data_IF_958398768660
#
_entry.id   IF_958398768660
#
_cell.length_a   1.000
_cell.length_b   1.000
_cell.length_c   1.000
_cell.angle_alpha   90.00
_cell.angle_beta   90.00
_cell.angle_gamma   90.00
#
_symmetry.space_group_name_H-M   'P 1'
#
loop_
_entity.id
_entity.type
_entity.pdbx_description
1 polymer ?
#
# COMPACT_ATOMS: atom_id res chain seq x y z
N UNK A 1 -2.93 -16.20 11.14
CA UNK A 1 -3.43 -14.73 12.33
C UNK A 1 -3.11 -15.04 13.28
N UNK A 2 -2.04 -14.08 13.72
CA UNK A 2 -1.35 -14.44 15.45
C UNK A 2 -2.24 -13.09 15.84
N UNK A 3 -2.22 -13.28 17.44
CA UNK A 3 -2.87 -12.77 18.37
C UNK A 3 -1.50 -11.88 18.69
N UNK A 4 -1.79 -11.09 19.36
CA UNK A 4 -0.38 -9.95 19.70
C UNK A 4 -0.70 -9.81 21.06
N UNK A 5 -2.28 -9.91 22.03
CA UNK A 5 -2.75 -9.49 23.18
C UNK A 5 -2.33 -8.19 23.53
N UNK A 6 -2.15 -7.11 22.24
CA UNK A 6 -2.18 -5.69 22.52
C UNK A 6 -3.20 -5.01 21.91
N UNK A 7 -3.79 -4.05 22.84
CA UNK A 7 -4.92 -3.07 22.09
C UNK A 7 -4.86 -1.64 22.38
N UNK A 8 -4.65 -0.40 21.33
CA UNK A 8 -4.62 0.63 21.76
C UNK A 8 -5.21 1.62 21.33
N UNK A 9 -5.41 2.63 21.73
CA UNK A 9 -6.04 3.98 21.58
C UNK A 9 -5.39 5.13 20.81
N UNK A 10 -6.04 5.21 19.77
CA UNK A 10 -5.10 6.70 19.10
C UNK A 10 -5.59 8.08 19.23
N UNK A 11 -5.27 8.67 19.14
CA UNK A 11 -6.00 10.01 19.29
C UNK A 11 -6.65 10.37 17.95
N UNK A 12 -7.17 11.21 17.51
CA UNK A 12 -7.65 11.63 16.05
C UNK A 12 -6.60 12.63 15.16
N UNK A 13 -6.51 12.30 14.22
CA UNK A 13 -5.53 13.00 13.16
C UNK A 13 -4.27 11.38 13.03
N UNK A 14 -3.92 10.67 13.97
CA UNK A 14 -3.56 9.75 14.09
C UNK A 14 -3.61 8.53 13.60
N UNK A 15 -2.73 7.32 12.58
CA UNK A 15 -3.21 5.70 12.41
C UNK A 15 -1.60 4.82 12.57
N UNK A 16 -2.11 3.90 13.06
CA UNK A 16 -0.87 2.61 12.82
C UNK A 16 -0.93 1.96 12.38
N UNK A 17 0.24 1.57 12.02
CA UNK A 17 0.56 0.95 10.25
C UNK A 17 1.35 -0.66 10.71
N UNK A 18 1.08 -1.98 10.81
CA UNK A 18 1.67 -3.13 11.07
C UNK A 18 2.66 -3.20 9.96
N UNK A 19 3.79 -3.23 9.84
CA UNK A 19 4.29 -3.90 8.48
C UNK A 19 5.29 -5.01 8.96
N UNK A 20 5.72 -5.71 7.92
CA UNK A 20 6.36 -6.88 8.26
C UNK A 20 8.27 -6.00 8.73
N UNK A 21 8.88 -7.36 9.45
CA UNK A 21 10.24 -7.17 9.43
C UNK A 21 11.30 -7.69 8.94
N UNK A 22 11.50 -6.69 8.21
CA UNK A 22 13.24 -7.33 6.73
C UNK A 22 14.01 -8.54 7.52
N UNK A 23 14.01 -8.44 8.61
CA UNK A 23 15.02 -9.86 9.08
C UNK A 23 14.03 -10.94 9.36
N UNK A 24 12.86 -11.26 9.11
CA UNK A 24 12.19 -12.42 8.95
C UNK A 24 11.68 -12.35 7.30
N UNK A 25 11.57 -11.49 6.91
CA UNK A 25 11.34 -11.50 5.53
C UNK A 25 12.63 -12.35 4.67
N UNK A 26 13.83 -11.67 5.07
CA UNK A 26 14.95 -11.79 4.29
C UNK A 26 15.44 -13.53 4.49
N UNK A 27 15.81 -13.39 6.41
CA UNK A 27 16.08 -15.02 6.05
C UNK A 27 15.07 -16.19 6.26
N UNK A 28 13.95 -16.26 6.52
CA UNK A 28 12.24 -17.15 6.66
C UNK A 28 11.92 -16.55 5.60
N UNK A 29 11.42 -15.71 4.51
CA UNK A 29 10.08 -15.76 3.54
C UNK A 29 9.41 -15.44 4.32
N UNK A 30 8.65 -15.08 5.40
CA UNK A 30 8.02 -14.60 6.31
C UNK A 30 7.50 -12.89 5.59
N UNK A 31 5.97 -12.86 5.70
CA UNK A 31 5.51 -11.36 5.31
C UNK A 31 4.32 -11.40 6.04
N UNK A 32 3.63 -10.52 5.10
CA UNK A 32 2.29 -9.59 6.06
C UNK A 32 0.91 -9.93 4.78
N UNK A 33 0.04 -10.45 4.88
CA UNK A 33 -0.65 -10.28 3.86
C UNK A 33 -1.31 -8.86 3.13
N UNK A 34 -1.89 -8.55 4.67
CA UNK A 34 -2.29 -6.61 4.38
C UNK A 34 -1.56 -5.66 4.90
N UNK A 35 -0.21 -6.45 4.42
CA UNK A 35 0.89 -5.15 4.35
C UNK A 35 0.85 -3.78 3.66
N UNK A 36 0.70 -2.45 4.24
CA UNK A 36 0.69 -2.39 5.99
C UNK A 36 -0.77 -2.33 6.48
N UNK A 37 -0.75 -3.44 7.51
CA UNK A 37 -1.96 -3.55 8.10
C UNK A 37 -2.76 -1.86 8.99
N UNK A 38 -3.19 -1.48 8.57
CA UNK A 38 -3.97 -0.38 9.40
C UNK A 38 -4.50 -0.19 10.15
N UNK A 39 -4.51 0.40 11.53
CA UNK A 39 -5.24 0.74 12.67
C UNK A 39 -5.81 2.38 12.87
N UNK A 40 -7.07 2.23 13.08
CA UNK A 40 -7.64 3.74 12.36
C UNK A 40 -7.17 3.82 13.80
N UNK A 41 -7.64 5.34 14.46
CA UNK A 41 -7.78 6.59 15.39
C UNK A 41 -9.78 5.62 16.17
N UNK A 42 -10.32 5.16 15.80
CA UNK A 42 -11.24 4.63 16.22
C UNK A 42 -11.76 3.11 16.71
N UNK A 43 -10.32 2.28 16.04
CA UNK A 43 -10.22 0.88 16.67
C UNK A 43 -9.92 0.63 18.14
N UNK A 44 -10.24 -0.28 18.80
CA UNK A 44 -10.38 -0.44 20.35
C UNK A 44 -9.81 -1.97 20.15
N UNK A 45 -10.23 -3.11 18.97
CA UNK A 45 -10.21 -4.51 19.16
C UNK A 45 -8.76 -4.72 19.02
N UNK A 46 -8.14 -6.18 19.70
CA UNK A 46 -7.00 -6.54 19.79
C UNK A 46 -6.28 -6.15 18.11
N UNK A 47 -4.48 -6.32 18.09
CA UNK A 47 -4.07 -5.73 16.99
C UNK A 47 -3.76 -7.39 16.89
N UNK A 48 -4.04 -8.38 15.52
CA UNK A 48 -3.87 -9.28 14.89
C UNK A 48 -2.65 -9.43 13.72
N UNK A 49 -1.85 -10.25 13.82
CA UNK A 49 -1.26 -9.77 12.25
C UNK A 49 -1.24 -11.00 11.53
N UNK A 50 -1.36 -10.96 10.54
CA UNK A 50 -1.84 -11.58 9.33
C UNK A 50 -0.76 -11.90 8.66
N UNK A 51 0.11 -13.06 8.94
CA UNK A 51 0.97 -13.79 8.74
C UNK A 51 1.23 -14.73 7.57
N UNK A 52 2.48 -14.79 6.34
CA UNK A 52 2.18 -15.34 5.26
C UNK A 52 3.54 -15.58 5.30
N UNK A 53 4.10 -17.47 5.16
CA UNK A 53 5.14 -17.77 4.70
C UNK A 53 5.14 -18.02 3.48
N UNK A 54 5.73 -17.33 2.83
CA UNK A 54 6.55 -17.87 0.78
C UNK A 54 7.34 -18.51 0.58
N UNK A 55 7.92 -19.22 1.83
CA UNK A 55 8.98 -20.50 1.54
C UNK A 55 8.21 -22.09 1.68
N UNK A 56 8.01 -22.33 0.02
CA UNK A 56 6.74 -23.48 0.32
C UNK A 56 7.55 -24.99 1.43
N UNK A 57 9.08 -24.62 1.65
CA UNK A 57 9.87 -26.34 1.80
C UNK A 57 9.96 -25.69 3.34
N UNK A 58 9.61 -24.97 3.83
CA UNK A 58 10.40 -24.56 5.35
C UNK A 58 8.98 -24.38 6.13
N UNK A 59 9.01 -24.95 7.51
CA UNK A 59 8.46 -24.87 8.56
C UNK A 59 8.63 -23.14 9.35
N UNK A 60 7.81 -22.25 9.33
CA UNK A 60 8.36 -21.28 10.35
C UNK A 60 7.57 -21.35 11.79
N UNK A 61 8.59 -21.51 12.63
CA UNK A 61 8.01 -21.82 14.23
C UNK A 61 7.68 -20.67 15.23
N UNK A 62 6.63 -20.06 15.75
CA UNK A 62 6.87 -18.89 16.64
C UNK A 62 6.46 -18.84 17.68
N UNK A 63 7.37 -18.09 18.33
CA UNK A 63 7.31 -18.67 20.30
C UNK A 63 6.91 -17.46 20.56
N UNK A 64 6.16 -17.42 22.00
CA UNK A 64 5.60 -15.96 22.71
C UNK A 64 6.97 -15.40 22.71
N UNK A 65 6.21 -14.43 22.39
CA UNK A 65 7.62 -12.97 22.79
C UNK A 65 8.53 -12.56 21.38
N UNK A 66 8.63 -13.65 20.51
CA UNK A 66 9.09 -13.25 19.39
C UNK A 66 8.74 -11.85 18.35
N UNK A 67 9.49 -11.03 18.06
CA UNK A 67 8.90 -10.11 17.23
C UNK A 67 8.64 -10.47 15.68
N UNK A 68 7.14 -10.33 15.50
CA UNK A 68 6.77 -10.98 14.29
C UNK A 68 6.47 -9.59 13.65
N UNK A 69 6.44 -8.51 13.95
CA UNK A 69 5.88 -7.68 12.85
C UNK A 69 6.63 -6.04 13.86
N UNK A 70 6.38 -4.98 13.52
CA UNK A 70 6.74 -4.11 13.57
C UNK A 70 5.64 -2.66 13.80
N UNK A 71 5.44 -2.06 14.84
CA UNK A 71 3.75 -0.90 14.28
C UNK A 71 4.70 0.71 14.27
N UNK A 72 3.85 0.78 13.48
CA UNK A 72 4.60 2.44 12.65
C UNK A 72 3.33 3.63 13.24
N UNK A 73 3.74 4.31 14.28
CA UNK A 73 2.38 5.46 14.48
C UNK A 73 2.66 6.71 13.66
N UNK A 74 1.86 7.26 12.92
CA UNK A 74 2.10 8.61 12.17
C UNK A 74 0.58 9.17 12.13
N UNK A 75 0.92 10.51 11.97
CA UNK A 75 0.05 11.62 11.80
C UNK A 75 -0.72 11.29 9.99
N UNK A 76 -1.94 11.33 10.02
CA UNK A 76 -2.47 10.87 8.59
C UNK A 76 -3.30 12.67 8.40
N UNK A 77 -3.18 12.58 6.92
CA UNK A 77 -4.04 14.09 6.48
C UNK A 77 -5.78 13.83 6.46
N UNK A 78 -7.02 14.33 6.68
CA UNK A 78 -7.73 14.29 6.70
C UNK A 78 -8.49 15.01 4.82
N UNK A 79 -8.40 14.13 4.22
CA UNK A 79 -8.62 14.66 2.85
C UNK A 79 -9.89 14.74 2.59
N UNK A 80 -10.42 16.06 1.89
CA UNK A 80 -11.78 15.89 1.07
C UNK A 80 -11.42 15.70 -0.42
N UNK A 81 -12.49 15.36 -1.33
CA UNK A 81 -12.64 15.05 -2.14
C UNK A 81 -14.06 15.76 -3.14
N UNK A 82 -12.95 16.61 -4.35
CA UNK A 82 -13.99 17.02 -5.23
C UNK A 82 -13.59 16.75 -6.35
N UNK A 83 -15.61 16.77 -6.77
CA UNK A 83 -15.65 16.02 -8.00
C UNK A 83 -15.08 17.19 -9.06
N UNK A 84 -14.63 16.93 -10.33
CA UNK A 84 -13.92 17.91 -11.24
C UNK A 84 -14.32 16.68 -12.09
N UNK A 85 -15.05 17.63 -14.03
CA UNK A 85 -14.53 17.12 -14.95
C UNK A 85 -13.51 16.52 -16.04
N UNK A 86 -12.69 17.79 -15.21
CA UNK A 86 -11.14 17.40 -15.63
C UNK A 86 -10.03 17.69 -14.42
N UNK A 87 -8.65 16.52 -14.26
CA UNK A 87 -7.95 17.27 -13.30
C UNK A 87 -6.74 17.99 -14.18
N UNK A 88 -6.12 18.85 -13.41
CA UNK A 88 -5.35 19.96 -14.15
C UNK A 88 -4.28 18.93 -14.45
N UNK A 89 -3.25 19.67 -15.69
CA UNK A 89 -2.27 18.75 -16.18
C UNK A 89 -1.10 19.01 -15.22
N UNK A 90 -0.66 17.93 -15.56
CA UNK A 90 1.01 17.46 -14.86
C UNK A 90 1.56 17.57 -16.03
N UNK A 91 3.29 17.64 -15.66
CA UNK A 91 4.93 17.03 -16.36
C UNK A 91 4.37 15.50 -16.62
N UNK A 92 3.96 14.66 -15.85
CA UNK A 92 3.28 13.22 -15.99
C UNK A 92 2.87 12.47 -16.97
N UNK A 93 1.56 13.78 -16.35
CA UNK A 93 0.33 13.65 -17.03
C UNK A 93 -0.67 11.95 -16.85
N UNK A 94 -1.07 11.31 -17.91
CA UNK A 94 -1.63 9.97 -17.22
C UNK A 94 -0.36 8.51 -17.19
N UNK A 95 0.42 9.01 -17.89
CA UNK A 95 1.74 8.38 -17.35
C UNK A 95 1.41 7.29 -16.09
N UNK A 96 2.21 6.15 -16.13
CA UNK A 96 1.70 5.32 -15.20
C UNK A 96 3.13 4.01 -15.18
N UNK A 97 3.22 3.12 -14.18
CA UNK A 97 3.35 1.79 -14.39
C UNK A 97 4.91 1.33 -15.17
N UNK A 98 6.34 2.68 -14.86
CA UNK A 98 6.94 1.95 -15.01
C UNK A 98 7.79 2.97 -16.15
N UNK A 99 6.60 4.08 -17.00
CA UNK A 99 6.92 5.42 -17.31
C UNK A 99 7.82 6.11 -16.97
N UNK A 100 8.78 6.05 -16.03
CA UNK A 100 9.93 6.55 -15.49
C UNK A 100 11.50 6.00 -15.50
N UNK A 101 11.04 4.84 -16.54
CA UNK A 101 12.01 3.58 -16.45
C UNK A 101 12.37 3.28 -15.50
N UNK A 102 13.71 2.34 -15.40
CA UNK A 102 14.32 1.69 -14.27
C UNK A 102 14.78 0.12 -14.69
N UNK A 103 14.20 -0.37 -15.42
CA UNK A 103 15.05 -1.91 -16.14
C UNK A 103 15.34 -1.51 -17.33
N UNK A 104 16.05 -2.66 -18.06
CA UNK A 104 15.63 -2.63 -19.25
C UNK A 104 15.15 -4.22 -19.55
N UNK A 105 14.03 -3.65 -20.49
CA UNK A 105 12.94 -4.72 -21.38
C UNK A 105 14.23 -5.19 -21.97
N UNK A 106 14.20 -6.26 -21.87
CA UNK A 106 14.98 -7.77 -22.58
C UNK A 106 14.15 -8.16 -23.39
N UNK A 107 12.59 -7.83 -23.34
CA UNK A 107 11.88 -8.72 -24.26
C UNK A 107 11.88 -8.46 -25.87
N UNK A 108 12.03 -9.69 -26.32
CA UNK A 108 11.94 -9.10 -28.06
C UNK A 108 10.91 -8.52 -28.43
N UNK A 109 10.98 -7.64 -29.21
CA UNK A 109 10.22 -6.84 -29.88
C UNK A 109 9.31 -7.63 -30.83
N UNK A 110 8.09 -6.79 -30.35
CA UNK A 110 6.89 -7.72 -31.04
C UNK A 110 6.73 -7.60 -32.46
N UNK A 111 6.78 -8.43 -33.55
CA UNK A 111 6.97 -8.65 -34.45
C UNK A 111 5.37 -7.37 -34.99
N UNK A 112 6.11 -6.62 -35.95
CA UNK A 112 5.04 -5.82 -36.44
C UNK A 112 3.98 -6.57 -37.49
N UNK A 113 3.03 -6.72 -36.71
CA UNK A 113 1.65 -6.60 -37.43
C UNK A 113 0.92 -5.33 -37.78
N UNK A 114 1.30 -4.68 -38.73
CA UNK A 114 0.51 -3.54 -39.57
C UNK A 114 -1.28 -4.14 -39.87
N UNK A 115 -2.25 -3.12 -38.84
CA UNK A 115 -3.31 -3.22 -39.13
C UNK A 115 -4.50 -3.63 -37.67
N UNK A 116 -4.78 -2.54 -37.17
CA UNK A 116 -5.42 -2.76 -36.31
C UNK A 116 -5.95 -1.28 -35.49
N UNK A 117 -7.79 -1.17 -36.31
CA UNK A 117 -7.96 0.48 -35.96
C UNK A 117 -7.97 0.75 -34.27
N UNK A 118 -7.62 1.96 -33.86
CA UNK A 118 -7.94 2.15 -32.21
C UNK A 118 -9.65 2.39 -31.72
N UNK A 119 -9.48 1.66 -31.39
CA UNK A 119 -11.06 1.79 -30.65
C UNK A 119 -10.66 2.40 -29.16
N UNK A 120 -11.77 3.55 -29.06
CA UNK A 120 -11.59 4.71 -28.59
C UNK A 120 -12.22 4.27 -26.82
N UNK A 121 -11.15 4.48 -26.21
CA UNK A 121 -11.12 3.82 -24.39
C UNK A 121 -12.48 4.57 -24.19
N UNK A 122 -13.16 3.95 -22.80
CA UNK A 122 -14.21 4.27 -22.27
C UNK A 122 -13.78 5.42 -21.28
N UNK A 123 -14.86 6.65 -20.76
CA UNK A 123 -14.32 7.66 -20.57
C UNK A 123 -14.35 7.11 -19.01
N UNK A 124 -13.55 7.65 -17.91
CA UNK A 124 -13.67 7.04 -17.01
C UNK A 124 -13.39 8.44 -16.27
N UNK A 125 -14.61 8.37 -15.19
CA UNK A 125 -15.10 9.16 -14.44
C UNK A 125 -13.50 9.41 -13.53
N UNK A 126 -12.71 10.68 -13.33
CA UNK A 126 -11.82 10.69 -12.67
C UNK A 126 -12.32 11.49 -11.03
N UNK A 127 -11.68 11.21 -10.14
CA UNK A 127 -12.01 11.99 -8.40
C UNK A 127 -11.13 12.41 -8.32
N UNK A 128 -10.86 13.42 -8.19
CA UNK A 128 -9.55 14.48 -6.82
C UNK A 128 -9.23 14.27 -5.87
N UNK A 129 -8.23 14.00 -5.08
CA UNK A 129 -8.24 14.30 -3.61
C UNK A 129 -7.13 15.21 -3.20
N UNK A 130 -7.81 16.48 -2.99
CA UNK A 130 -6.97 17.60 -2.54
C UNK A 130 -7.06 17.72 -0.63
N UNK A 131 -5.74 17.84 -0.65
CA UNK A 131 -5.09 18.61 0.76
C UNK A 131 -5.47 19.81 1.53
N UNK A 132 -6.03 20.46 2.22
CA UNK A 132 -6.32 21.48 2.60
C UNK A 132 -5.09 21.99 3.89
N UNK A 133 -4.60 22.54 4.00
CA UNK A 133 -3.71 23.15 4.60
C UNK A 133 -4.68 23.93 5.86
N UNK A 134 -5.28 23.80 6.76
CA UNK A 134 -5.27 24.69 7.87
C UNK A 134 -4.12 25.47 8.58
N UNK A 135 -4.66 26.45 7.93
CA UNK A 135 -3.82 27.65 8.56
C UNK A 135 -4.37 28.39 9.98
N UNK A 136 -3.23 28.22 10.38
CA UNK A 136 -3.69 28.23 12.11
C UNK A 136 -3.28 29.96 12.23
N UNK A 137 -4.70 30.90 12.58
CA UNK A 137 -4.34 32.07 12.69
C UNK A 137 -4.40 32.17 14.26
#
# INVERSE_FOLDING_TARGET
MVATGIAIALPDGYAAFVHPRSGLAARLGVGIVNAPGTVDAGYRGEIRVLLVNHDPHQTVRLSRGDRIAQLVVQRVERVRFHEVARLPGSARGEAGHGSTGGYSDHSPAPASNNGGSARPAPDVATREVATQEEGTA
#
